data_IF_212090979737
#
_entry.id   IF_212090979737
#
_cell.length_a   1.000
_cell.length_b   1.000
_cell.length_c   1.000
_cell.angle_alpha   90.00
_cell.angle_beta   90.00
_cell.angle_gamma   90.00
#
_symmetry.space_group_name_H-M   'P 1'
#
loop_
_entity.id
_entity.type
_entity.pdbx_description
1 polymer ?
#
# COMPACT_ATOMS: atom_id res chain seq x y z
N UNK A 1 -14.60 3.60 -3.44
CA UNK A 1 -14.36 3.54 -1.72
C UNK A 1 -12.65 3.34 -1.98
N UNK A 2 -12.40 2.32 -2.38
CA UNK A 2 -11.13 1.51 -2.65
C UNK A 2 -10.10 2.16 -2.78
N UNK A 3 -9.62 2.95 -2.07
CA UNK A 3 -8.25 4.05 -2.01
C UNK A 3 -7.95 4.01 -0.55
N UNK A 4 -7.13 4.25 -0.88
CA UNK A 4 -5.88 5.07 0.80
C UNK A 4 -5.75 6.46 0.62
N UNK A 5 -7.36 6.77 1.60
CA UNK A 5 -8.04 7.91 1.70
C UNK A 5 -6.67 8.84 2.53
N UNK A 6 -6.20 9.98 2.29
CA UNK A 6 -5.96 11.31 3.32
C UNK A 6 -4.40 10.48 3.56
N UNK A 7 -3.97 9.60 2.82
CA UNK A 7 -2.52 8.61 3.21
C UNK A 7 -1.25 10.13 2.90
N UNK A 8 -1.78 10.65 1.95
CA UNK A 8 -0.71 11.98 1.11
C UNK A 8 -0.79 13.07 2.48
N UNK A 9 -1.93 13.22 3.72
CA UNK A 9 -1.71 14.12 4.00
C UNK A 9 -1.43 13.44 5.72
N UNK A 10 -1.54 12.22 6.09
CA UNK A 10 -1.16 11.49 6.89
C UNK A 10 0.88 11.32 6.88
N UNK A 11 0.69 11.25 5.64
CA UNK A 11 2.86 11.56 5.61
C UNK A 11 2.92 12.48 5.29
N UNK A 12 2.80 14.20 5.99
CA UNK A 12 3.43 14.53 5.21
C UNK A 12 4.59 15.54 5.86
N UNK A 13 4.64 14.99 7.11
CA UNK A 13 5.82 15.05 7.75
C UNK A 13 7.39 14.13 6.95
N UNK A 14 6.81 13.42 6.33
CA UNK A 14 7.97 12.64 6.27
C UNK A 14 8.96 13.39 5.05
N UNK A 15 8.50 14.62 4.60
CA UNK A 15 9.36 15.50 3.59
C UNK A 15 10.55 16.10 4.27
N UNK A 16 9.89 16.77 5.94
CA UNK A 16 10.19 17.60 7.17
C UNK A 16 11.90 16.25 8.19
N UNK A 17 11.60 15.17 7.75
CA UNK A 17 12.39 13.99 8.21
C UNK A 17 13.44 14.05 6.79
N UNK A 18 13.42 14.79 5.66
CA UNK A 18 14.06 15.10 4.40
C UNK A 18 14.24 13.21 3.86
N UNK A 19 13.11 12.89 3.68
CA UNK A 19 12.74 11.25 2.63
C UNK A 19 12.27 11.93 1.60
N UNK A 20 12.25 11.17 0.61
CA UNK A 20 11.46 11.58 -1.01
C UNK A 20 9.79 10.60 -0.81
N UNK A 21 9.38 11.16 -1.40
CA UNK A 21 7.84 10.86 -1.68
C UNK A 21 7.39 10.99 -3.09
N UNK A 22 7.27 9.67 -3.30
CA UNK A 22 6.93 9.21 -4.82
C UNK A 22 5.56 8.67 -4.43
N UNK A 23 4.59 9.01 -5.17
CA UNK A 23 3.10 9.45 -5.21
C UNK A 23 2.61 8.84 -6.46
N UNK A 24 1.09 8.30 -6.44
CA UNK A 24 0.68 8.38 -8.20
C UNK A 24 -0.45 9.08 -8.07
N UNK A 25 -0.83 9.91 -9.21
CA UNK A 25 -1.55 10.85 -9.57
C UNK A 25 -2.72 10.38 -9.78
N UNK A 26 -3.14 8.76 -10.08
CA UNK A 26 -4.07 8.66 -10.47
C UNK A 26 -4.92 7.09 -9.70
N UNK A 27 -6.03 7.02 -9.33
CA UNK A 27 -7.00 5.90 -9.04
C UNK A 27 -6.28 4.48 -9.13
N UNK A 28 -5.83 3.86 -8.28
CA UNK A 28 -5.54 2.37 -8.28
C UNK A 28 -6.67 1.52 -9.26
N UNK A 29 -7.76 2.00 -9.08
CA UNK A 29 -8.68 1.86 -9.97
C UNK A 29 -8.77 1.53 -11.40
N UNK A 30 -7.91 2.31 -11.42
CA UNK A 30 -7.15 2.87 -13.19
C UNK A 30 -6.36 1.47 -13.02
N UNK A 31 -4.87 1.41 -12.66
CA UNK A 31 -4.05 0.83 -12.92
C UNK A 31 -3.21 0.79 -11.31
N UNK A 32 -3.03 -0.39 -10.90
CA UNK A 32 -2.63 -0.72 -9.07
C UNK A 32 -1.44 -0.88 -9.26
N UNK A 33 -0.52 0.19 -9.20
CA UNK A 33 1.08 0.25 -8.98
C UNK A 33 1.82 -0.67 -8.18
N UNK A 34 1.24 -1.28 -7.29
CA UNK A 34 1.43 -2.47 -6.04
C UNK A 34 1.19 -3.70 -6.71
N UNK A 35 0.90 -3.89 -7.85
CA UNK A 35 0.58 -5.43 -8.33
C UNK A 35 1.76 -5.70 -9.45
N UNK A 36 1.67 -7.48 -9.65
CA UNK A 36 2.83 -7.52 -10.78
C UNK A 36 2.69 -7.21 -12.21
N UNK A 37 3.16 -7.05 -12.29
CA UNK A 37 3.07 -6.28 -14.39
C UNK A 37 2.56 -7.66 -15.12
N UNK A 38 3.23 -8.77 -14.43
CA UNK A 38 2.94 -9.99 -15.45
C UNK A 38 1.25 -11.08 -15.03
N UNK A 39 0.67 -9.77 -14.17
CA UNK A 39 -0.65 -10.54 -13.25
C UNK A 39 -0.77 -11.68 -12.32
N UNK A 40 0.67 -12.56 -12.44
CA UNK A 40 0.66 -13.62 -11.64
C UNK A 40 0.06 -12.45 -10.07
N UNK A 41 -0.74 -13.91 -9.54
CA UNK A 41 -0.86 -13.62 -7.93
C UNK A 41 0.18 -13.78 -7.15
N UNK A 42 0.49 -12.80 -6.36
CA UNK A 42 1.28 -12.92 -5.10
C UNK A 42 1.02 -13.22 -3.81
N UNK A 43 -0.57 -13.66 -3.38
CA UNK A 43 -0.73 -14.03 -2.64
C UNK A 43 -1.81 -15.37 -3.26
N UNK A 44 -0.96 -17.09 -3.58
CA UNK A 44 -1.89 -18.02 -3.94
C UNK A 44 -3.05 -18.04 -2.98
N UNK A 45 -3.98 -18.40 -3.64
CA UNK A 45 -5.36 -19.08 -2.49
C UNK A 45 -6.07 -17.86 -2.10
N UNK A 46 -5.88 -16.47 -2.35
CA UNK A 46 -6.58 -15.65 -1.53
C UNK A 46 -6.73 -15.15 -2.71
N UNK A 47 -8.26 -14.17 -2.46
CA UNK A 47 -8.75 -13.21 -2.96
C UNK A 47 -7.79 -11.61 -3.32
N UNK A 48 -7.77 -11.22 -4.54
CA UNK A 48 -6.87 -10.21 -5.03
C UNK A 48 -7.32 -9.66 -5.94
N UNK A 49 -7.27 -7.91 -6.29
CA UNK A 49 -7.72 -7.48 -7.44
C UNK A 49 -6.16 -7.57 -7.82
N UNK A 50 -6.32 -7.33 -9.71
CA UNK A 50 -5.52 -7.41 -10.53
C UNK A 50 -4.75 -5.72 -11.15
N UNK A 51 -3.90 -6.04 -11.92
CA UNK A 51 -2.83 -5.12 -12.01
C UNK A 51 -3.98 -3.99 -12.80
N UNK A 52 -5.43 -4.38 -13.50
CA UNK A 52 -6.29 -3.20 -13.65
C UNK A 52 -7.30 -3.85 -13.08
N UNK A 53 -7.56 -3.02 -12.14
CA UNK A 53 -8.77 -3.93 -11.72
C UNK A 53 -9.88 -4.14 -12.09
N UNK A 54 -11.02 -5.39 -12.34
CA UNK A 54 -12.63 -5.06 -12.56
C UNK A 54 -13.61 -5.05 -11.88
N UNK A 55 -13.23 -5.16 -10.80
CA UNK A 55 -13.88 -5.33 -9.65
C UNK A 55 -13.26 -4.04 -8.36
N UNK A 56 -14.17 -4.02 -7.60
CA UNK A 56 -14.47 -3.31 -6.32
C UNK A 56 -13.32 -4.62 -5.00
N UNK A 57 -13.09 -4.26 -4.26
CA UNK A 57 -12.73 -5.17 -2.80
C UNK A 57 -14.07 -5.61 -2.52
N UNK A 58 -15.05 -5.24 -3.00
CA UNK A 58 -16.28 -5.82 -2.09
C UNK A 58 -16.64 -6.83 -3.05
N UNK A 59 -16.40 -7.19 -4.58
CA UNK A 59 -16.46 -7.29 -5.87
C UNK A 59 -17.92 -7.00 -6.68
N UNK A 60 -18.55 -5.32 -6.46
CA UNK A 60 -19.16 -4.79 -7.24
C UNK A 60 -18.07 -4.17 -8.71
N UNK A 61 -18.64 -4.81 -10.03
CA UNK A 61 -18.25 -4.68 -10.87
C UNK A 61 -17.67 -2.99 -11.55
N UNK A 62 -16.58 -2.63 -11.80
CA UNK A 62 -16.04 -1.53 -12.24
C UNK A 62 -16.25 -0.68 -13.45
N UNK A 63 -16.19 -1.55 -14.40
CA UNK A 63 -16.92 -1.72 -15.69
C UNK A 63 -18.12 -2.57 -16.59
N UNK A 64 -19.33 -1.65 -17.59
CA UNK A 64 -20.04 -2.36 -17.95
C UNK A 64 -19.31 -3.45 -18.71
N UNK A 65 -20.32 -4.87 -18.73
CA UNK A 65 -20.26 -6.11 -18.99
C UNK A 65 -19.38 -6.34 -20.47
N UNK A 66 -18.51 -6.55 -20.93
CA UNK A 66 -17.45 -6.47 -22.21
C UNK A 66 -16.75 -5.32 -22.27
N UNK A 67 -16.83 -4.14 -21.25
CA UNK A 67 -15.79 -2.95 -21.17
C UNK A 67 -14.84 -3.09 -20.44
N UNK A 68 -14.20 -3.98 -19.63
CA UNK A 68 -13.05 -4.38 -19.06
C UNK A 68 -11.77 -4.31 -19.94
N UNK A 69 -10.77 -3.73 -18.92
CA UNK A 69 -9.92 -3.26 -20.01
C UNK A 69 -8.71 -4.52 -21.01
N UNK A 70 -8.95 -4.61 -21.84
CA UNK A 70 -8.38 -5.74 -22.63
C UNK A 70 -6.38 -5.37 -22.79
N UNK A 71 -6.23 -6.43 -23.31
CA UNK A 71 -4.32 -6.36 -23.02
C UNK A 71 -4.03 -5.24 -23.52
N UNK A 72 -4.10 -4.50 -24.88
CA UNK A 72 -4.10 -3.32 -25.46
C UNK A 72 -4.32 -1.86 -24.36
N UNK A 73 -5.25 -2.32 -23.60
CA UNK A 73 -5.11 -0.92 -22.75
C UNK A 73 -4.53 -1.17 -21.53
N UNK A 74 -4.37 -2.24 -21.12
CA UNK A 74 -3.31 -2.54 -19.75
C UNK A 74 -2.22 -1.99 -20.38
N UNK A 75 -1.51 -2.65 -21.35
CA UNK A 75 -0.58 -2.41 -22.24
C UNK A 75 -0.10 -0.47 -22.08
N UNK A 76 -1.04 0.55 -22.38
CA UNK A 76 -1.13 1.86 -22.60
C UNK A 76 -0.99 2.37 -21.15
N UNK A 77 -1.85 1.35 -19.88
CA UNK A 77 -1.85 1.90 -18.95
C UNK A 77 -0.33 1.91 -17.88
N UNK A 78 0.22 0.64 -18.05
CA UNK A 78 1.22 0.20 -17.87
C UNK A 78 2.06 1.23 -18.26
N UNK A 79 2.40 1.46 -19.64
CA UNK A 79 3.37 2.45 -19.85
C UNK A 79 2.84 3.95 -19.83
N UNK A 80 2.02 4.39 -19.56
CA UNK A 80 1.20 5.52 -18.96
C UNK A 80 1.80 6.08 -17.36
N UNK A 81 1.56 5.26 -16.82
CA UNK A 81 1.54 5.13 -14.86
C UNK A 81 2.01 4.40 -14.58
N UNK A 82 2.44 3.13 -15.06
CA UNK A 82 3.18 2.02 -14.17
C UNK A 82 4.35 1.93 -14.29
N UNK A 83 5.34 2.15 -15.28
CA UNK A 83 6.77 2.11 -15.40
C UNK A 83 7.13 3.45 -15.80
N UNK A 84 6.74 4.85 -15.62
CA UNK A 84 7.09 6.17 -15.02
C UNK A 84 7.30 6.08 -13.71
N UNK A 85 6.36 5.53 -12.86
CA UNK A 85 6.01 5.47 -11.42
C UNK A 85 7.17 4.51 -11.06
N UNK A 86 7.47 3.59 -11.50
CA UNK A 86 8.57 2.38 -10.95
C UNK A 86 10.15 3.25 -11.50
N UNK A 87 9.82 3.82 -12.23
CA UNK A 87 11.29 4.83 -12.91
C UNK A 87 11.77 5.46 -11.77
N UNK A 88 10.59 6.18 -11.14
CA UNK A 88 10.49 7.35 -10.46
C UNK A 88 11.21 6.85 -8.87
N UNK A 89 10.65 5.67 -8.44
CA UNK A 89 11.02 4.48 -7.47
C UNK A 89 12.34 4.18 -7.18
N UNK A 90 12.58 3.75 -8.71
CA UNK A 90 14.17 3.22 -8.90
C UNK A 90 15.22 4.13 -9.27
N UNK A 91 14.46 5.52 -9.09
CA UNK A 91 15.59 7.05 -9.04
C UNK A 91 15.91 7.17 -7.99
N UNK A 92 15.09 7.47 -7.20
CA UNK A 92 15.37 7.63 -5.62
C UNK A 92 16.20 6.49 -4.80
N UNK A 93 15.87 5.37 -5.25
CA UNK A 93 16.32 4.47 -4.29
C UNK A 93 17.61 4.48 -4.83
N UNK A 94 18.43 4.79 -5.96
CA UNK A 94 20.00 4.77 -6.51
C UNK A 94 20.41 5.99 -5.84
N UNK A 95 19.47 7.36 -5.61
CA UNK A 95 20.13 8.58 -5.24
C UNK A 95 20.46 8.60 -4.07
N UNK A 96 19.35 8.06 -3.41
CA UNK A 96 19.95 7.78 -1.81
C UNK A 96 20.76 6.52 -1.11
N UNK A 97 20.98 5.60 -2.48
CA UNK A 97 21.75 4.46 -1.89
C UNK A 97 22.54 5.13 -2.11
N UNK A 98 23.16 5.86 -3.53
CA UNK A 98 24.44 6.63 -3.66
C UNK A 98 25.04 7.37 -2.89
N UNK A 99 23.94 7.91 -2.11
CA UNK A 99 24.44 8.73 -1.65
C UNK A 99 25.00 8.56 0.17
N UNK A 100 23.75 7.53 1.04
CA UNK A 100 24.43 6.83 2.32
C UNK A 100 24.89 5.61 2.56
N UNK A 101 25.05 4.79 1.27
CA UNK A 101 25.19 3.58 1.19
C UNK A 101 24.03 2.36 1.04
N UNK A 102 22.95 2.88 2.04
CA UNK A 102 21.34 2.06 2.03
C UNK A 102 20.59 3.24 1.27
N UNK A 103 19.25 2.36 1.42
CA UNK A 103 17.96 2.95 0.88
C UNK A 103 17.07 2.10 1.89
N UNK A 104 16.05 2.43 2.15
CA UNK A 104 14.75 2.32 3.28
C UNK A 104 13.42 2.37 2.21
N UNK A 105 12.98 1.33 1.39
CA UNK A 105 11.66 2.17 0.75
C UNK A 105 10.28 2.13 2.15
N UNK A 106 9.58 2.75 2.06
CA UNK A 106 8.58 2.65 2.77
C UNK A 106 7.23 2.69 2.11
N UNK A 107 6.52 1.77 1.94
CA UNK A 107 5.51 1.52 1.50
C UNK A 107 3.83 1.59 1.97
N UNK A 108 3.72 2.99 1.87
CA UNK A 108 2.47 3.05 2.44
C UNK A 108 1.06 3.11 2.42
N UNK A 109 0.55 2.25 2.43
CA UNK A 109 -0.97 2.05 2.06
C UNK A 109 -2.08 2.24 3.52
N UNK A 110 -3.08 2.32 2.81
CA UNK A 110 -4.55 2.07 3.79
C UNK A 110 -5.44 1.31 3.29
N UNK A 111 -6.37 0.84 3.85
CA UNK A 111 -7.61 0.04 3.77
C UNK A 111 -8.52 0.13 4.58
N UNK A 112 -9.85 -0.20 4.50
CA UNK A 112 -11.12 -0.56 4.75
C UNK A 112 -10.90 -1.30 5.58
N UNK A 113 -11.24 -1.18 7.73
CA UNK A 113 -10.61 -2.17 8.50
C UNK A 113 -11.11 -3.93 8.07
N UNK A 114 -12.90 -3.63 7.67
CA UNK A 114 -13.12 -4.92 7.44
C UNK A 114 -13.72 -5.23 5.90
N UNK A 115 -13.61 -6.22 5.63
CA UNK A 115 -13.48 -6.30 4.18
C UNK A 115 -13.61 -7.94 3.94
N UNK A 116 -14.70 -8.51 4.04
CA UNK A 116 -15.00 -10.16 4.08
C UNK A 116 -14.74 -10.72 3.31
N UNK A 117 -14.78 -10.10 1.87
CA UNK A 117 -14.13 -10.90 0.70
C UNK A 117 -12.42 -10.38 0.27
N UNK A 118 -11.79 -10.18 1.35
CA UNK A 118 -10.71 -9.78 1.27
C UNK A 118 -9.61 -10.59 2.35
N UNK A 119 -10.64 -10.54 3.71
CA UNK A 119 -9.88 -11.10 5.05
C UNK A 119 -10.95 -11.31 5.72
N UNK A 120 -10.51 -12.47 7.12
CA UNK A 120 -11.69 -12.37 7.70
C UNK A 120 -11.96 -11.34 9.19
N UNK A 121 -13.00 -10.99 9.60
CA UNK A 121 -12.92 -9.99 10.87
C UNK A 121 -12.68 -8.83 10.41
N UNK A 122 -11.74 -8.07 11.57
CA UNK A 122 -11.49 -6.85 11.68
C UNK A 122 -9.66 -7.01 11.71
N UNK A 123 -9.26 -5.86 10.81
CA UNK A 123 -8.01 -6.10 10.51
C UNK A 123 -7.17 -4.89 11.23
N UNK A 124 -6.31 -5.58 12.17
CA UNK A 124 -5.55 -4.66 12.84
C UNK A 124 -4.88 -3.15 12.56
N UNK A 125 -5.16 -2.49 13.12
CA UNK A 125 -4.55 -0.98 13.00
C UNK A 125 -3.74 -1.01 12.14
N UNK A 126 -2.10 -1.73 12.89
CA UNK A 126 -1.18 -1.60 12.23
C UNK A 126 -0.53 -3.44 11.31
N UNK A 127 -0.75 -3.03 9.97
CA UNK A 127 -0.06 -4.30 9.26
C UNK A 127 1.24 -3.98 8.56
N UNK A 128 2.58 -4.62 9.40
CA UNK A 128 3.50 -4.59 8.52
C UNK A 128 4.13 -5.66 7.91
N UNK A 129 4.37 -5.69 6.48
CA UNK A 129 5.06 -6.53 5.29
C UNK A 129 6.35 -6.30 5.11
N UNK A 130 7.23 -7.33 4.82
CA UNK A 130 8.54 -7.45 4.35
C UNK A 130 8.47 -8.71 4.28
N UNK A 131 7.70 -8.86 2.96
CA UNK A 131 8.18 -10.29 2.44
C UNK A 131 8.24 -11.51 2.96
N UNK A 132 7.72 -12.10 4.45
CA UNK A 132 8.21 -12.57 5.39
C UNK A 132 9.41 -12.80 5.65
N UNK A 133 10.13 -11.62 5.58
CA UNK A 133 11.78 -11.17 6.17
C UNK A 133 12.41 -11.30 4.94
N UNK A 134 11.93 -11.35 3.79
CA UNK A 134 12.81 -11.08 2.24
C UNK A 134 13.01 -9.73 1.72
N UNK A 135 12.43 -8.55 2.36
CA UNK A 135 12.58 -7.28 1.61
C UNK A 135 13.66 -6.89 2.44
N UNK A 136 13.59 -6.81 3.86
CA UNK A 136 14.31 -6.31 4.91
C UNK A 136 15.29 -6.75 5.70
N UNK A 137 16.27 -5.48 6.33
CA UNK A 137 17.54 -6.54 7.09
C UNK A 137 15.97 -7.22 8.48
N UNK A 138 16.54 -8.42 9.56
CA UNK A 138 15.57 -8.30 10.51
C UNK A 138 15.69 -7.73 11.53
N UNK A 139 16.58 -6.64 11.91
CA UNK A 139 17.01 -5.83 12.39
C UNK A 139 16.06 -4.48 12.07
N UNK A 140 15.89 -3.93 11.19
CA UNK A 140 15.05 -3.14 10.58
C UNK A 140 13.76 -3.19 10.86
N UNK A 141 12.91 -4.76 10.55
CA UNK A 141 11.53 -5.09 10.74
C UNK A 141 11.57 -5.33 12.39
N UNK A 142 12.54 -5.48 13.37
CA UNK A 142 12.33 -5.65 14.90
C UNK A 142 12.25 -4.36 15.46
N UNK A 143 12.55 -3.35 15.33
CA UNK A 143 13.02 -2.21 15.36
C UNK A 143 11.27 -1.19 15.07
N UNK A 144 11.26 -1.53 13.80
CA UNK A 144 9.11 -0.95 13.69
C UNK A 144 8.70 -1.85 14.56
N UNK A 145 8.65 -2.82 14.28
CA UNK A 145 8.24 -3.78 15.23
C UNK A 145 7.50 -3.49 16.67
N UNK A 146 8.93 -2.87 17.43
CA UNK A 146 9.01 -2.38 19.10
C UNK A 146 8.15 -1.07 18.81
N UNK A 147 8.35 0.00 17.92
CA UNK A 147 7.48 0.95 17.84
C UNK A 147 5.93 0.65 18.00
N UNK A 148 5.97 -0.32 16.84
CA UNK A 148 4.19 -0.41 16.84
C UNK A 148 3.89 -0.98 18.19
N UNK A 149 4.54 -1.91 19.16
CA UNK A 149 4.06 -2.58 19.91
C UNK A 149 4.12 -1.24 21.34
N UNK A 150 4.77 -0.06 20.82
CA UNK A 150 4.70 1.09 21.79
C UNK A 150 3.28 1.70 21.95
N UNK A 151 3.21 2.17 20.46
CA UNK A 151 1.72 2.59 20.41
C UNK A 151 0.57 2.24 21.32
N UNK A 152 0.32 0.90 21.95
CA UNK A 152 -0.59 0.09 22.79
C UNK A 152 -1.93 -0.06 21.45
N UNK A 153 -1.91 0.00 20.31
CA UNK A 153 -2.85 -0.44 19.26
C UNK A 153 -2.32 -1.63 18.82
N UNK A 154 -3.31 -2.01 17.69
CA UNK A 154 -3.21 -3.44 17.31
C UNK A 154 -2.38 -3.58 16.32
N UNK A 155 -1.53 -4.83 16.52
CA UNK A 155 -0.74 -4.91 15.08
C UNK A 155 -0.16 -6.16 14.73
N UNK A 156 0.36 -6.37 13.46
CA UNK A 156 0.34 -7.63 12.82
C UNK A 156 1.62 -7.46 11.95
N UNK A 157 2.73 -8.40 11.81
CA UNK A 157 3.82 -8.56 10.72
C UNK A 157 3.34 -10.21 9.74
N UNK A 158 3.75 -9.60 8.96
CA UNK A 158 3.79 -10.75 7.88
C UNK A 158 1.87 -11.19 7.79
N UNK A 159 1.43 -10.57 8.21
CA UNK A 159 -0.27 -10.93 8.17
C UNK A 159 -1.05 -11.15 6.82
N UNK A 160 -2.21 -10.67 6.72
CA UNK A 160 -2.52 -10.36 5.31
C UNK A 160 -1.88 -9.77 4.69
N UNK A 161 -1.09 -8.97 4.86
CA UNK A 161 -0.55 -7.79 3.94
C UNK A 161 1.14 -7.88 4.45
N UNK A 162 1.34 -8.55 3.30
CA UNK A 162 3.20 -9.18 3.71
C UNK A 162 4.06 -8.30 2.54
N UNK A 163 3.51 -6.79 2.08
CA UNK A 163 4.56 -6.24 1.13
C UNK A 163 3.48 -6.30 -0.17
N UNK A 164 3.62 -5.99 -1.13
CA UNK A 164 3.05 -5.57 -2.59
C UNK A 164 3.87 -6.03 -3.24
N UNK A 165 3.86 -5.43 -4.54
CA UNK A 165 5.02 -5.60 -5.90
C UNK A 165 6.07 -4.69 -5.63
N UNK A 166 5.76 -3.62 -5.30
CA UNK A 166 6.84 -2.07 -4.92
C UNK A 166 7.80 -2.80 -3.93
N UNK A 167 7.25 -3.88 -2.57
CA UNK A 167 8.04 -4.15 -1.26
C UNK A 167 9.29 -5.28 -2.25
N UNK A 168 8.67 -6.03 -3.17
CA UNK A 168 8.95 -7.17 -3.51
C UNK A 168 10.39 -6.67 -4.33
N UNK A 169 9.89 -6.17 -5.23
CA UNK A 169 10.61 -5.68 -6.27
C UNK A 169 11.82 -4.86 -5.74
N UNK A 170 11.52 -4.02 -4.97
CA UNK A 170 12.77 -3.06 -4.60
C UNK A 170 13.43 -3.70 -3.19
N UNK A 171 12.85 -4.77 -2.48
CA UNK A 171 13.45 -4.70 -1.15
C UNK A 171 14.85 -5.83 -1.70
N UNK A 172 16.04 -5.38 -1.60
CA UNK A 172 16.84 -6.22 -1.52
C UNK A 172 18.38 -6.11 -0.70
N UNK A 173 17.83 -6.59 0.19
CA UNK A 173 18.64 -6.51 1.73
C UNK A 173 20.06 -6.64 1.25
N UNK A 174 20.39 -7.87 0.45
CA UNK A 174 21.72 -8.60 0.41
C UNK A 174 22.49 -7.27 -0.48
N UNK A 175 22.12 -5.89 -1.18
CA UNK A 175 21.95 -4.96 -2.45
C UNK A 175 21.97 -3.52 -1.12
N UNK A 176 21.70 -3.50 0.56
CA UNK A 176 21.37 -2.47 1.27
C UNK A 176 20.37 -1.90 0.69
N UNK A 177 19.22 -2.11 0.18
CA UNK A 177 17.95 -1.45 -0.44
C UNK A 177 17.21 -2.69 0.24
N UNK A 178 16.40 -2.01 1.10
CA UNK A 178 15.60 -2.18 2.25
C UNK A 178 13.97 -2.22 1.90
N UNK A 179 12.97 -2.79 2.01
CA UNK A 179 11.40 -2.46 1.84
C UNK A 179 11.04 -3.09 2.74
N UNK A 180 9.71 -2.11 3.43
CA UNK A 180 8.22 -2.15 4.17
C UNK A 180 7.53 -1.53 3.84
N UNK A 181 6.41 -2.54 3.66
CA UNK A 181 4.56 -1.71 3.99
C UNK A 181 4.51 -1.70 4.79
N UNK A 182 3.71 -0.44 5.24
CA UNK A 182 2.75 -0.18 6.22
C UNK A 182 1.38 -0.61 5.59
N UNK A 183 0.50 -1.32 5.64
CA UNK A 183 -0.70 -1.20 6.05
C UNK A 183 -1.59 -0.62 6.90
N UNK A 184 -2.31 0.29 7.00
CA UNK A 184 -3.44 1.12 7.89
C UNK A 184 -4.52 0.65 7.62
N UNK A 185 -5.30 0.08 8.93
CA UNK A 185 -6.75 -0.06 8.90
C UNK A 185 -6.82 1.79 8.90
N UNK A 186 -8.13 1.80 8.12
CA UNK A 186 -8.37 3.40 8.39
C UNK A 186 -8.96 3.84 9.50
N UNK A 187 -9.73 2.54 10.40
CA UNK A 187 -10.44 3.01 11.44
C UNK A 187 -9.09 3.80 12.73
N UNK A 188 -7.46 3.59 12.01
CA UNK A 188 -6.83 3.76 13.03
C UNK A 188 -6.83 5.83 12.75
N UNK A 189 -6.37 6.02 11.78
CA UNK A 189 -6.83 8.10 11.44
C UNK A 189 -7.83 8.56 10.54
N UNK A 190 -9.17 7.56 10.38
CA UNK A 190 -10.07 7.86 9.49
C UNK A 190 -11.06 7.75 10.55
N UNK A 191 -12.50 8.32 11.06
CA UNK A 191 -13.27 8.21 11.69
C UNK A 191 -14.66 7.22 11.23
N UNK A 192 -13.70 6.02 10.70
CA UNK A 192 -14.58 4.75 9.68
C UNK A 192 -15.81 4.44 9.69
N UNK A 193 -16.61 4.53 9.26
CA UNK A 193 -18.25 4.30 8.97
C UNK A 193 -18.20 2.97 9.61
N UNK A 194 -19.06 2.33 10.36
CA UNK A 194 -19.92 0.89 10.60
C UNK A 194 -20.23 0.27 8.94
N UNK A 195 -19.09 -0.93 8.72
CA UNK A 195 -19.69 -1.39 7.83
C UNK A 195 -19.09 -0.96 6.16
N UNK A 196 -19.45 -1.05 5.08
CA UNK A 196 -18.98 -0.32 3.97
C UNK A 196 -19.05 1.09 3.42
N UNK A 197 -19.89 1.90 4.68
CA UNK A 197 -20.22 3.67 3.67
C UNK A 197 -21.07 3.47 3.22
N UNK A 198 -21.42 4.90 2.70
CA UNK A 198 -22.01 5.04 1.68
C UNK A 198 -21.63 6.52 0.95
N UNK A 199 -22.63 6.76 0.05
CA UNK A 199 -22.38 8.48 -0.53
C UNK A 199 -21.91 9.79 0.27
N UNK A 200 -23.02 9.45 1.29
CA UNK A 200 -23.10 10.62 2.03
C UNK A 200 -22.33 10.47 3.09
N UNK A 201 -21.89 9.61 3.46
CA UNK A 201 -20.69 9.55 4.98
C UNK A 201 -19.36 9.09 4.10
N UNK A 202 -18.72 8.80 3.19
CA UNK A 202 -17.21 8.21 2.61
C UNK A 202 -16.98 8.84 1.03
N UNK A 203 -15.96 9.18 1.13
CA UNK A 203 -15.15 9.33 2.51
C UNK A 203 -15.68 9.84 3.38
N UNK A 204 -15.21 10.01 4.63
CA UNK A 204 -14.95 10.81 6.25
C UNK A 204 -14.21 11.84 5.74
N UNK A 205 -14.48 13.14 6.10
CA UNK A 205 -13.34 14.16 6.10
C UNK A 205 -12.31 13.76 6.68
N UNK A 206 -10.88 14.61 6.50
CA UNK A 206 -9.87 14.68 7.70
C UNK A 206 -9.74 15.16 8.65
N UNK A 207 -9.52 14.19 9.94
CA UNK A 207 -9.70 14.89 11.09
C UNK A 207 -7.74 15.00 11.70
N UNK A 208 -7.39 15.85 11.70
CA UNK A 208 -5.68 15.91 12.33
C UNK A 208 -5.62 15.65 13.69
N UNK A 209 -6.85 16.08 14.50
CA UNK A 209 -6.74 15.89 15.97
C UNK A 209 -7.02 13.98 16.28
N UNK A 210 -7.97 13.42 15.22
CA UNK A 210 -7.92 11.66 15.26
C UNK A 210 -6.93 11.18 14.31
N UNK A 211 -5.94 11.60 13.58
CA UNK A 211 -5.11 11.05 12.95
C UNK A 211 -3.69 11.16 13.61
N UNK A 212 -3.81 12.38 14.30
CA UNK A 212 -2.31 12.72 14.79
C UNK A 212 -1.27 11.41 16.01
N UNK A 213 -2.47 10.52 16.67
CA UNK A 213 -1.84 9.91 17.49
C UNK A 213 -1.41 8.70 16.60
N UNK A 214 -1.59 8.30 15.45
CA UNK A 214 -0.67 7.09 14.25
C UNK A 214 0.12 7.90 13.91
#
# INVERSE_FOLDING_TARGET
RDTDWWIEQLYDFAADLGASVVRTSISRSVIDVNRDPSGVSLYPGQTTTGLCPTETFDGDPLYRPGLEPGAEEIEHRSRRFFYPYHSAIAGEVARIKGAHGRAVVYDCHSIRSVLPRLFEGTLPVFNLGSNDGKSADPALQAMVEEILAGTGETYVVNGRFKGGWITRNFGQPQNNVHALQMELSNRGYMREPEGKGTPDNWPVPYDAEFAAPI
#
